data_IF_702283044766
#
_entry.id   IF_702283044766
#
_cell.length_a   1.000
_cell.length_b   1.000
_cell.length_c   1.000
_cell.angle_alpha   90.00
_cell.angle_beta   90.00
_cell.angle_gamma   90.00
#
_symmetry.space_group_name_H-M   'P 1'
#
loop_
_entity.id
_entity.type
_entity.pdbx_description
1 polymer ?
#
# COMPACT_ATOMS: atom_id res chain seq x y z
N UNK A 1 23.50 20.25 -7.52
CA UNK A 1 23.41 19.05 -8.08
C UNK A 1 22.69 18.75 -9.56
N UNK A 2 23.58 18.60 -10.92
CA UNK A 2 22.84 18.91 -12.19
C UNK A 2 21.82 18.31 -12.16
N UNK A 3 20.07 18.30 -12.22
CA UNK A 3 19.12 17.78 -12.67
C UNK A 3 19.67 17.00 -13.95
N UNK A 4 19.33 15.56 -14.40
CA UNK A 4 19.37 14.89 -15.59
C UNK A 4 18.02 14.46 -15.86
N UNK A 5 17.61 15.28 -16.76
CA UNK A 5 16.29 15.34 -17.17
C UNK A 5 15.98 14.26 -17.90
N UNK A 6 16.87 13.28 -18.47
CA UNK A 6 16.66 12.13 -19.43
C UNK A 6 16.78 10.73 -18.28
N UNK A 7 17.38 10.97 -16.56
CA UNK A 7 17.42 9.90 -15.61
C UNK A 7 16.04 9.97 -14.76
N UNK A 8 15.22 11.12 -15.38
CA UNK A 8 14.36 11.74 -14.50
C UNK A 8 13.21 10.78 -15.38
N UNK A 9 13.48 11.05 -16.82
CA UNK A 9 12.03 10.49 -18.03
C UNK A 9 11.90 8.77 -17.80
N UNK A 10 13.66 7.95 -17.57
CA UNK A 10 13.39 6.66 -17.32
C UNK A 10 13.04 6.28 -16.18
N UNK A 11 13.02 7.32 -14.95
CA UNK A 11 12.40 6.36 -13.84
C UNK A 11 11.56 6.81 -13.55
N UNK A 12 10.92 7.69 -14.14
CA UNK A 12 9.24 8.03 -14.87
C UNK A 12 8.16 6.88 -15.35
N UNK A 13 8.85 6.74 -16.62
CA UNK A 13 8.72 5.63 -17.40
C UNK A 13 8.59 4.24 -16.19
N UNK A 14 9.57 3.66 -15.64
CA UNK A 14 9.99 2.34 -14.39
C UNK A 14 8.75 2.68 -13.77
N UNK A 15 8.25 4.18 -12.93
CA UNK A 15 7.08 3.84 -12.29
C UNK A 15 5.63 3.88 -12.86
N UNK A 16 5.75 4.29 -14.13
CA UNK A 16 4.29 3.89 -14.99
C UNK A 16 4.23 2.57 -15.57
N UNK A 17 5.55 1.84 -15.72
CA UNK A 17 5.68 0.27 -15.99
C UNK A 17 5.28 -0.36 -14.78
N UNK A 18 5.45 0.08 -13.62
CA UNK A 18 5.10 -0.38 -12.72
C UNK A 18 3.47 -0.62 -12.15
N UNK A 19 2.91 0.47 -12.50
CA UNK A 19 1.35 1.03 -12.14
C UNK A 19 0.67 -0.29 -13.17
N UNK A 20 1.04 -0.33 -14.59
CA UNK A 20 0.66 -1.19 -15.33
C UNK A 20 0.54 -2.39 -15.54
N UNK A 21 1.97 -3.03 -14.75
CA UNK A 21 2.00 -4.35 -14.30
C UNK A 21 1.26 -4.74 -13.07
N UNK A 22 1.24 -3.98 -12.67
CA UNK A 22 -0.23 -3.72 -10.87
C UNK A 22 -1.31 -4.08 -11.71
N UNK A 23 -1.80 -3.00 -12.98
CA UNK A 23 -3.20 -3.09 -13.31
C UNK A 23 -3.28 -4.59 -14.35
N UNK A 24 -2.58 -4.82 -15.06
CA UNK A 24 -2.20 -6.14 -15.55
C UNK A 24 -2.85 -7.50 -15.12
N UNK A 25 -1.81 -7.37 -13.88
CA UNK A 25 -2.03 -8.61 -12.88
C UNK A 25 -3.61 -8.70 -12.36
N UNK A 26 -4.15 -7.45 -11.98
CA UNK A 26 -5.18 -7.42 -10.90
C UNK A 26 -6.47 -7.02 -12.55
N UNK A 27 -6.08 -7.27 -13.46
CA UNK A 27 -7.12 -7.10 -14.60
C UNK A 27 -8.43 -7.27 -14.47
N UNK A 28 -9.17 -8.10 -13.39
CA UNK A 28 -10.59 -8.84 -12.83
C UNK A 28 -10.96 -7.56 -12.42
N UNK A 29 -10.32 -6.58 -11.63
CA UNK A 29 -10.68 -6.12 -10.85
C UNK A 29 -11.22 -4.55 -11.78
N UNK A 30 -10.31 -4.26 -13.00
CA UNK A 30 -11.04 -3.36 -13.59
C UNK A 30 -12.16 -3.84 -14.57
N UNK A 31 -13.01 -4.91 -14.33
CA UNK A 31 -14.11 -5.61 -14.94
C UNK A 31 -15.10 -5.25 -13.94
N UNK A 32 -14.94 -4.61 -12.30
CA UNK A 32 -15.54 -4.84 -11.22
C UNK A 32 -15.83 -6.01 -10.73
N UNK A 33 -14.91 -6.76 -11.21
CA UNK A 33 -14.77 -8.47 -10.13
C UNK A 33 -14.11 -8.01 -9.11
N UNK A 34 -14.30 -8.49 -7.72
CA UNK A 34 -13.64 -8.31 -6.40
C UNK A 34 -13.34 -9.66 -6.20
N UNK A 35 -12.05 -9.59 -5.60
CA UNK A 35 -11.45 -11.03 -4.92
C UNK A 35 -12.31 -11.02 -3.28
N UNK A 36 -12.62 -12.49 -3.79
CA UNK A 36 -12.87 -12.77 -2.17
C UNK A 36 -11.76 -13.08 -1.35
N UNK A 37 -11.69 -12.51 0.01
CA UNK A 37 -10.65 -12.31 0.72
C UNK A 37 -11.53 -12.39 2.45
N UNK A 38 -11.19 -13.31 2.84
CA UNK A 38 -11.50 -14.22 3.91
C UNK A 38 -11.39 -13.00 5.22
N UNK A 39 -10.49 -12.46 5.33
CA UNK A 39 -10.19 -11.10 6.25
C UNK A 39 -10.96 -10.38 5.98
N UNK A 40 -11.56 -9.68 5.01
CA UNK A 40 -12.43 -8.79 4.91
C UNK A 40 -13.82 -9.06 5.39
N UNK A 41 -14.23 -10.54 4.81
CA UNK A 41 -15.74 -10.76 5.00
C UNK A 41 -15.46 -10.93 6.80
N UNK A 42 -14.89 -11.26 7.61
CA UNK A 42 -14.49 -11.30 8.96
C UNK A 42 -14.71 -10.05 9.11
N UNK A 43 -14.09 -8.93 8.96
CA UNK A 43 -13.79 -7.47 8.85
C UNK A 43 -14.90 -6.52 9.11
N UNK A 44 -15.81 -7.28 8.02
CA UNK A 44 -17.09 -6.62 7.72
C UNK A 44 -18.25 -6.83 9.10
N UNK A 45 -18.38 -8.35 9.13
CA UNK A 45 -19.08 -8.74 10.44
C UNK A 45 -18.59 -8.14 11.75
N UNK A 46 -17.45 -8.20 12.14
CA UNK A 46 -16.77 -7.30 12.93
C UNK A 46 -17.15 -5.45 13.48
N UNK A 47 -16.88 -4.93 12.61
CA UNK A 47 -17.40 -3.79 12.05
C UNK A 47 -18.77 -3.79 11.96
N UNK A 48 -19.46 -4.24 11.88
CA UNK A 48 -20.75 -3.69 11.52
C UNK A 48 -21.77 -3.13 12.07
N UNK A 49 -21.64 -2.53 13.53
CA UNK A 49 -22.03 -2.10 14.54
C UNK A 49 -21.91 -0.65 14.10
N UNK A 50 -20.74 0.01 13.85
CA UNK A 50 -20.15 0.99 14.12
C UNK A 50 -20.20 0.94 12.62
N UNK A 51 -20.29 0.59 11.24
CA UNK A 51 -20.40 0.71 9.86
C UNK A 51 -22.50 1.31 9.68
N UNK A 52 -22.89 0.79 10.71
CA UNK A 52 -24.61 1.06 10.37
C UNK A 52 -24.76 1.90 11.50
N UNK A 53 -23.75 2.30 12.01
CA UNK A 53 -23.93 3.48 12.85
C UNK A 53 -23.66 4.88 12.53
N UNK A 54 -22.55 4.86 11.67
CA UNK A 54 -21.96 6.09 10.80
C UNK A 54 -22.84 6.29 9.28
N UNK A 55 -23.42 5.18 8.60
CA UNK A 55 -24.66 5.27 8.32
C UNK A 55 -26.10 6.21 8.34
N UNK A 56 -26.40 5.85 9.67
CA UNK A 56 -27.78 6.19 10.27
C UNK A 56 -27.18 7.59 10.71
N UNK A 57 -25.86 8.10 11.26
CA UNK A 57 -26.10 8.99 12.09
C UNK A 57 -24.97 10.50 11.62
N UNK A 58 -24.24 9.79 10.18
CA UNK A 58 -23.31 10.26 9.51
C UNK A 58 -22.08 10.94 10.40
N UNK A 59 -22.07 10.17 11.60
CA UNK A 59 -20.91 10.56 12.61
C UNK A 59 -19.85 9.22 12.57
N UNK A 60 -18.58 9.37 13.42
CA UNK A 60 -18.30 7.94 13.73
C UNK A 60 -18.45 7.63 15.08
N UNK A 61 -18.66 6.07 15.27
CA UNK A 61 -18.39 5.56 16.84
C UNK A 61 -17.16 5.30 16.98
N UNK A 62 -16.66 5.44 18.46
CA UNK A 62 -15.13 4.92 18.96
C UNK A 62 -15.04 3.78 19.69
N UNK A 63 -16.36 3.60 20.10
CA UNK A 63 -16.58 2.37 20.23
C UNK A 63 -17.66 1.07 19.84
N UNK A 64 -17.53 0.12 19.91
CA UNK A 64 -18.46 -1.48 19.66
C UNK A 64 -18.98 -1.78 20.46
N UNK A 65 -19.83 -2.34 20.70
CA UNK A 65 -20.51 -3.90 21.25
C UNK A 65 -20.60 -5.21 20.83
N UNK A 66 -20.37 -5.18 19.66
CA UNK A 66 -20.95 -6.40 18.55
C UNK A 66 -19.56 -6.86 18.44
N UNK A 67 -18.24 -6.98 19.15
CA UNK A 67 -16.90 -8.04 19.34
C UNK A 67 -16.40 -7.98 20.91
N UNK A 68 -16.19 -9.28 20.83
CA UNK A 68 -15.16 -9.21 22.11
C UNK A 68 -15.98 -8.73 23.51
N UNK A 69 -17.12 -8.35 23.71
CA UNK A 69 -17.48 -8.19 24.34
C UNK A 69 -17.51 -6.48 25.07
N UNK A 70 -17.27 -5.93 24.00
CA UNK A 70 -17.09 -4.54 23.78
C UNK A 70 -15.71 -3.88 23.76
N UNK A 71 -15.57 -3.04 22.58
CA UNK A 71 -13.76 -2.60 22.36
C UNK A 71 -13.92 -1.55 21.38
N UNK A 72 -12.80 -0.72 21.21
CA UNK A 72 -12.38 0.43 20.77
C UNK A 72 -12.35 0.16 19.39
N UNK A 73 -13.21 1.25 18.50
CA UNK A 73 -13.23 0.55 16.74
C UNK A 73 -12.08 1.17 16.01
N UNK A 74 -10.84 1.89 17.26
CA UNK A 74 -9.61 2.15 16.12
C UNK A 74 -8.94 1.05 15.50
N UNK A 75 -9.66 -0.29 15.55
CA UNK A 75 -8.94 -1.24 15.05
C UNK A 75 -9.48 -2.03 14.18
N UNK A 76 -11.23 -1.46 14.56
CA UNK A 76 -12.43 -1.84 12.88
C UNK A 76 -12.06 -0.78 12.32
N UNK A 77 -11.11 0.07 11.93
CA UNK A 77 -10.99 0.91 10.99
C UNK A 77 -11.74 2.56 11.18
N UNK A 78 -11.49 2.87 12.12
CA UNK A 78 -12.74 4.54 12.41
C UNK A 78 -11.93 5.37 12.16
N UNK A 79 -13.01 5.99 11.72
CA UNK A 79 -12.15 7.31 10.87
C UNK A 79 -11.91 8.62 11.87
N UNK A 80 -10.58 9.20 11.20
CA UNK A 80 -10.29 10.25 12.02
C UNK A 80 -10.37 11.66 11.03
N UNK A 81 -11.12 12.50 11.22
CA UNK A 81 -11.10 13.98 10.61
C UNK A 81 -9.98 14.13 9.67
N UNK A 82 -8.37 14.45 10.75
CA UNK A 82 -7.74 15.04 10.61
C UNK A 82 -5.99 14.10 10.33
N UNK A 83 -6.50 12.91 10.01
CA UNK A 83 -5.73 11.93 9.91
C UNK A 83 -5.15 11.79 8.55
N UNK A 84 -3.79 13.18 8.08
CA UNK A 84 -3.29 13.66 7.07
C UNK A 84 -2.14 12.69 6.24
N UNK A 85 -1.44 11.57 7.46
CA UNK A 85 -1.14 10.40 7.16
C UNK A 85 -1.35 9.82 5.75
N UNK A 86 -2.66 9.58 6.38
CA UNK A 86 -4.11 8.61 5.95
C UNK A 86 -4.32 9.26 4.63
N UNK A 87 -4.49 10.48 4.15
CA UNK A 87 -4.54 10.93 2.86
C UNK A 87 -3.73 10.99 2.23
N UNK A 88 -2.45 11.68 2.62
CA UNK A 88 -1.24 11.08 1.74
C UNK A 88 -0.76 9.52 1.24
N UNK A 89 -1.12 8.48 2.04
CA UNK A 89 -1.14 6.94 1.88
C UNK A 89 -1.99 6.52 1.05
N UNK A 90 -3.17 7.20 0.75
CA UNK A 90 -4.58 6.96 -0.47
C UNK A 90 -4.37 7.93 -1.45
N UNK A 91 -3.15 8.93 -1.78
CA UNK A 91 -2.88 9.76 -2.73
C UNK A 91 -2.00 9.03 -3.34
N UNK A 92 -1.01 8.27 -3.16
CA UNK A 92 -0.01 7.51 -3.10
C UNK A 92 -0.42 6.05 -3.47
N UNK A 93 -1.23 5.30 -2.99
CA UNK A 93 -2.23 4.39 -3.40
C UNK A 93 -3.15 4.70 -4.54
N UNK A 94 -3.64 4.79 -5.67
CA UNK A 94 -4.26 5.86 -6.35
C UNK A 94 -5.02 4.42 -7.18
N UNK A 95 -4.52 3.27 -7.69
CA UNK A 95 -4.94 2.01 -8.04
C UNK A 95 -6.05 1.76 -7.21
N UNK A 96 -6.69 0.77 -7.51
CA UNK A 96 -7.67 -0.11 -7.22
C UNK A 96 -7.11 -0.87 -6.95
N UNK A 97 -7.24 -1.26 -5.29
CA UNK A 97 -7.25 -2.83 -4.81
C UNK A 97 -7.62 -4.20 -5.15
N UNK A 98 -6.13 -5.14 -5.05
CA UNK A 98 -4.88 -5.08 -4.18
C UNK A 98 -3.92 -4.32 -5.65
N UNK A 99 -4.28 -4.01 -6.65
CA UNK A 99 -2.85 -3.79 -7.82
C UNK A 99 -2.16 -2.38 -6.92
N UNK A 100 -2.68 -1.79 -6.02
CA UNK A 100 -2.12 -0.47 -4.88
C UNK A 100 -1.36 -1.02 -4.24
N UNK A 101 -1.34 -2.12 -3.82
CA UNK A 101 -0.70 -3.01 -2.77
C UNK A 101 0.96 -3.18 -3.82
N UNK A 102 0.37 -4.02 -4.55
CA UNK A 102 1.14 -4.50 -5.49
C UNK A 102 1.98 -3.83 -6.31
N UNK A 103 1.84 -2.29 -6.69
CA UNK A 103 2.14 -0.96 -7.17
C UNK A 103 3.08 -0.63 -5.73
N UNK A 104 2.55 -0.48 -4.97
CA UNK A 104 4.00 -0.17 -3.47
C UNK A 104 5.17 -1.00 -3.65
N UNK A 105 5.05 -2.03 -3.58
CA UNK A 105 5.68 -3.19 -3.32
C UNK A 105 6.68 -3.12 -4.45
N UNK A 106 6.38 -2.98 -5.30
CA UNK A 106 7.53 -2.78 -6.82
C UNK A 106 8.02 -1.60 -6.66
N UNK A 107 7.56 0.01 -6.22
CA UNK A 107 7.57 0.93 -5.93
C UNK A 107 8.93 1.48 -5.04
N UNK A 108 8.55 0.52 -3.72
CA UNK A 108 8.92 0.94 -2.27
C UNK A 108 10.40 -0.27 -2.47
N UNK A 109 10.76 -1.05 -3.16
CA UNK A 109 12.31 -2.05 -3.17
C UNK A 109 12.46 -1.53 -4.75
N UNK A 110 12.37 -1.00 -5.44
CA UNK A 110 12.97 -0.19 -6.51
C UNK A 110 13.40 1.01 -5.74
N UNK A 111 13.16 2.04 -4.74
CA UNK A 111 13.51 3.15 -4.33
C UNK A 111 14.52 2.56 -3.52
N UNK A 112 14.01 1.39 -2.80
CA UNK A 112 15.62 0.68 -1.74
C UNK A 112 16.66 0.50 -2.87
N UNK A 113 16.29 -0.01 -3.75
CA UNK A 113 17.87 -0.09 -4.39
C UNK A 113 18.77 0.67 -5.28
N UNK A 114 18.00 1.92 -5.48
CA UNK A 114 18.28 3.12 -6.48
C UNK A 114 19.16 3.24 -5.00
N UNK A 115 18.77 3.51 -3.19
CA UNK A 115 19.34 4.33 -2.65
C UNK A 115 20.21 3.41 -2.27
N UNK A 116 20.55 1.79 -2.42
CA UNK A 116 21.62 1.55 -2.76
C UNK A 116 22.66 1.29 -3.84
N UNK A 117 22.63 2.22 -4.62
CA UNK A 117 23.17 2.57 -5.84
C UNK A 117 23.05 1.61 -6.68
N UNK A 118 22.16 0.57 -6.86
CA UNK A 118 22.08 -0.45 -7.70
C UNK A 118 21.79 -0.11 -9.33
N UNK A 119 22.21 -0.28 -10.55
CA UNK A 119 21.77 0.29 -11.39
C UNK A 119 20.37 -0.42 -11.75
N UNK A 120 19.35 0.83 -12.35
CA UNK A 120 18.12 0.82 -12.53
C UNK A 120 17.12 -0.32 -13.00
N UNK A 121 18.32 -1.25 -14.18
CA UNK A 121 17.73 -2.13 -14.80
C UNK A 121 17.66 -3.34 -13.91
N UNK A 122 18.41 -3.20 -13.10
CA UNK A 122 18.79 -4.58 -11.96
C UNK A 122 17.90 -4.50 -10.92
N UNK A 123 17.41 -2.54 -10.19
CA UNK A 123 16.41 -2.67 -9.80
C UNK A 123 15.48 -2.36 -10.20
N UNK A 124 14.64 -2.42 -11.51
CA UNK A 124 13.70 -3.66 -12.02
C UNK A 124 13.35 -4.62 -11.62
N UNK A 125 14.46 -5.83 -12.28
CA UNK A 125 14.55 -6.64 -11.95
C UNK A 125 14.05 -7.20 -10.42
N UNK A 126 14.79 -6.89 -9.42
CA UNK A 126 14.75 -6.58 -8.04
C UNK A 126 13.20 -6.50 -7.64
N UNK A 127 12.87 -5.61 -7.87
CA UNK A 127 11.26 -4.80 -7.72
C UNK A 127 10.49 -5.68 -8.10
N UNK A 128 10.68 -6.57 -9.43
CA UNK A 128 9.79 -7.21 -9.71
C UNK A 128 10.14 -9.05 -8.93
N UNK A 129 10.92 -9.02 -8.57
CA UNK A 129 11.46 -10.26 -7.90
C UNK A 129 10.39 -10.05 -6.24
N UNK A 130 10.75 -8.87 -5.92
CA UNK A 130 9.85 -8.94 -4.45
C UNK A 130 8.88 -8.91 -4.34
N UNK A 131 7.88 -7.85 -5.15
CA UNK A 131 7.09 -7.65 -5.28
C UNK A 131 5.77 -9.05 -6.10
N UNK A 132 6.56 -9.86 -6.73
CA UNK A 132 5.78 -11.23 -7.23
C UNK A 132 6.09 -12.19 -6.22
N UNK A 133 6.84 -11.96 -5.28
CA UNK A 133 7.37 -12.89 -4.07
C UNK A 133 6.08 -13.67 -3.54
N UNK A 134 6.20 -15.25 -3.81
CA UNK A 134 4.73 -16.00 -3.48
C UNK A 134 4.34 -15.15 -1.90
N UNK A 135 4.49 -15.04 -1.63
CA UNK A 135 4.43 -14.67 0.18
C UNK A 135 3.50 -13.26 -0.11
N UNK A 136 4.16 -12.57 -0.50
CA UNK A 136 3.79 -11.33 -1.12
C UNK A 136 2.19 -11.07 -1.86
N UNK A 137 1.95 -12.30 -2.91
CA UNK A 137 0.80 -12.74 -3.49
C UNK A 137 -0.58 -13.02 -2.44
N UNK A 138 0.12 -14.37 -1.74
CA UNK A 138 -0.89 -14.61 -0.62
C UNK A 138 -1.61 -13.82 -0.12
N UNK A 139 -0.39 -12.83 0.63
CA UNK A 139 -0.93 -11.74 1.77
C UNK A 139 -2.16 -10.95 1.35
N UNK A 140 -2.18 -11.32 -0.19
CA UNK A 140 -3.31 -10.15 -1.01
C UNK A 140 -4.12 -10.93 -1.37
N UNK A 141 -4.06 -12.35 -1.49
CA UNK A 141 -5.34 -12.91 -1.83
C UNK A 141 -6.11 -13.34 -0.78
N UNK A 142 -5.39 -13.21 0.50
CA UNK A 142 -6.03 -13.72 1.86
C UNK A 142 -7.13 -12.11 2.53
N UNK A 143 -6.50 -10.94 1.89
CA UNK A 143 -6.76 -9.97 2.29
C UNK A 143 -6.08 -9.08 3.74
N UNK A 144 -5.23 -9.95 4.17
CA UNK A 144 -4.28 -9.03 5.15
C UNK A 144 -3.89 -7.90 4.82
N UNK A 145 -4.57 -6.76 4.63
CA UNK A 145 -4.50 -5.41 4.38
C UNK A 145 -3.41 -4.44 5.04
N UNK A 146 -3.67 -4.80 6.05
CA UNK A 146 -2.93 -4.39 7.34
C UNK A 146 -1.10 -4.50 7.29
N UNK A 147 -1.17 -6.02 7.08
CA UNK A 147 0.22 -6.43 6.83
C UNK A 147 1.08 -5.97 5.70
N UNK A 148 -0.09 -6.55 4.38
CA UNK A 148 0.35 -5.71 2.76
C UNK A 148 0.90 -4.47 2.96
N UNK A 149 -0.24 -3.67 3.93
CA UNK A 149 0.25 -2.42 3.99
C UNK A 149 2.25 -1.72 4.49
N UNK A 150 2.08 -2.62 5.71
CA UNK A 150 3.03 -2.49 6.53
C UNK A 150 4.76 -2.93 5.62
N UNK A 151 4.65 -3.94 5.00
CA UNK A 151 5.24 -4.55 4.20
C UNK A 151 5.75 -3.64 3.05
N UNK A 152 4.67 -3.45 2.38
CA UNK A 152 4.79 -2.25 1.12
C UNK A 152 5.96 -0.91 1.51
N UNK A 153 5.54 -0.24 2.57
CA UNK A 153 6.06 1.13 3.55
C UNK A 153 7.55 0.23 3.92
N UNK A 154 7.94 -0.86 4.20
CA UNK A 154 9.36 -1.38 4.70
C UNK A 154 10.15 -1.03 3.96
N UNK A 155 10.44 -1.37 2.80
CA UNK A 155 11.63 -0.52 2.01
C UNK A 155 11.97 0.96 2.11
N UNK A 156 10.77 1.53 1.51
CA UNK A 156 10.87 3.43 2.35
C UNK A 156 11.46 3.28 3.65
N UNK A 157 10.91 2.98 4.27
CA UNK A 157 11.81 3.40 5.70
C UNK A 157 12.97 2.85 5.74
N UNK A 158 13.62 2.14 5.34
CA UNK A 158 14.92 1.38 5.28
C UNK A 158 15.62 2.63 4.31
N UNK A 159 14.86 2.87 3.21
CA UNK A 159 15.89 3.87 2.26
C UNK A 159 16.22 5.49 3.30
N UNK A 160 14.91 5.49 3.60
CA UNK A 160 15.32 6.75 4.74
C UNK A 160 15.75 6.73 5.75
N UNK A 161 15.98 5.82 6.42
CA UNK A 161 17.11 5.54 6.94
C UNK A 161 18.29 5.60 6.56
N UNK A 162 18.57 5.05 5.04
CA UNK A 162 20.25 4.81 4.81
C UNK A 162 20.59 6.13 4.06
N UNK A 163 19.34 6.97 3.46
CA UNK A 163 19.52 8.39 3.39
C UNK A 163 20.13 9.28 4.56
N UNK A 164 19.67 9.33 5.45
CA UNK A 164 19.89 10.16 6.70
C UNK A 164 21.72 9.88 7.52
N UNK A 165 21.65 8.27 7.51
CA UNK A 165 22.89 8.00 8.01
C UNK A 165 24.01 8.43 6.49
N UNK A 166 23.59 8.19 5.71
CA UNK A 166 24.76 9.21 4.06
C UNK A 166 24.81 11.02 4.63
N UNK A 167 23.92 11.36 5.22
CA UNK A 167 23.92 12.94 5.25
C UNK A 167 23.39 13.36 3.89
N UNK A 168 22.17 12.51 3.04
CA UNK A 168 21.74 12.70 1.96
C UNK A 168 20.37 12.55 1.96
N UNK A 169 19.93 13.63 2.18
CA UNK A 169 18.53 14.42 2.78
C UNK A 169 17.33 14.31 1.06
N UNK A 170 18.19 14.69 0.02
CA UNK A 170 17.16 14.19 -1.36
C UNK A 170 17.79 13.06 -1.72
N UNK A 171 17.11 12.55 -2.68
CA UNK A 171 17.68 11.14 -3.67
C UNK A 171 18.11 12.13 -5.39
#
# INVERSE_FOLDING_TARGET
MKINLKQIGIHFLVILGFALVAILYFNPVLNGKKIYQSDIVQYTGMAKQQLDFRKANDAESYWTNGAFGGMPTYQLGAKYPHNYIKKLDLAIRFLPRPADYLFLYLLGFYVLLLVLKIDYKVAILGALAFGFSTYLIIILGVGHNAKAHAIAYMPLVLSGIILTFQKRYCL
#
